data_IF_302752582352
#
_entry.id   IF_302752582352
#
_cell.length_a   1.000
_cell.length_b   1.000
_cell.length_c   1.000
_cell.angle_alpha   90.00
_cell.angle_beta   90.00
_cell.angle_gamma   90.00
#
_symmetry.space_group_name_H-M   'P 1'
#
loop_
_entity.id
_entity.type
_entity.pdbx_description
1 polymer ?
#
# COMPACT_ATOMS: atom_id res chain seq x y z
N UNK A 1 -14.74 -18.63 7.96
CA UNK A 1 -15.54 -17.98 6.87
C UNK A 1 -14.87 -16.57 5.96
N UNK A 2 -15.18 -16.36 4.90
CA UNK A 2 -14.42 -15.49 3.89
C UNK A 2 -15.82 -14.47 3.50
N UNK A 3 -15.17 -13.03 3.77
CA UNK A 3 -15.35 -11.94 2.59
C UNK A 3 -15.56 -12.08 1.33
N UNK A 4 -16.45 -12.27 0.59
CA UNK A 4 -16.52 -12.07 -0.61
C UNK A 4 -17.34 -10.95 -1.39
N UNK A 5 -16.92 -10.25 -2.75
CA UNK A 5 -17.54 -9.33 -3.24
C UNK A 5 -17.42 -10.06 -5.09
N UNK A 6 -18.25 -9.81 -5.50
CA UNK A 6 -18.94 -10.36 -6.88
C UNK A 6 -19.39 -9.11 -7.94
N UNK A 7 -18.47 -9.07 -8.58
CA UNK A 7 -19.14 -7.81 -9.45
C UNK A 7 -19.63 -7.18 -8.86
N UNK A 8 -19.14 -6.39 -7.91
CA UNK A 8 -19.77 -4.93 -7.06
C UNK A 8 -19.36 -4.29 -7.66
N UNK A 9 -20.60 -3.46 -8.22
CA UNK A 9 -20.46 -1.88 -8.62
C UNK A 9 -21.07 -0.88 -7.89
N UNK A 10 -20.25 0.34 -7.81
CA UNK A 10 -21.21 1.47 -7.37
C UNK A 10 -20.88 2.88 -7.99
N UNK A 11 -21.81 3.52 -8.66
CA UNK A 11 -21.67 4.59 -9.66
C UNK A 11 -21.78 5.91 -8.49
N UNK A 12 -20.91 7.09 -8.98
CA UNK A 12 -21.48 8.60 -8.31
C UNK A 12 -21.41 9.09 -9.82
N UNK A 13 -21.77 10.28 -9.75
CA UNK A 13 -21.48 11.78 -11.21
C UNK A 13 -20.41 11.51 -11.54
N UNK A 14 -19.11 11.70 -10.97
CA UNK A 14 -17.89 11.83 -11.73
C UNK A 14 -16.92 10.51 -11.74
N UNK A 15 -17.42 9.12 -10.61
CA UNK A 15 -16.79 8.41 -10.18
C UNK A 15 -17.33 7.39 -10.17
N UNK A 16 -16.84 5.94 -10.82
CA UNK A 16 -17.03 5.03 -10.02
C UNK A 16 -16.64 3.85 -9.79
N UNK A 17 -16.80 2.74 -8.52
CA UNK A 17 -15.98 1.58 -8.39
C UNK A 17 -16.85 0.56 -9.67
N UNK A 18 -16.06 -0.39 -10.26
CA UNK A 18 -16.22 -0.97 -11.08
C UNK A 18 -15.74 -2.38 -11.21
N UNK A 19 -17.05 -3.27 -11.21
CA UNK A 19 -16.72 -4.94 -11.17
C UNK A 19 -15.90 -5.36 -9.92
N UNK A 20 -15.71 -5.25 -8.94
CA UNK A 20 -14.88 -5.37 -8.11
C UNK A 20 -15.13 -6.76 -7.67
N UNK A 21 -14.10 -7.96 -7.90
CA UNK A 21 -14.40 -9.45 -7.76
C UNK A 21 -13.31 -9.42 -6.75
N UNK A 22 -13.23 -10.13 -5.24
CA UNK A 22 -12.39 -10.10 -4.48
C UNK A 22 -12.93 -10.80 -3.44
N UNK A 23 -11.63 -11.96 -2.60
CA UNK A 23 -12.31 -12.82 -2.01
C UNK A 23 -10.99 -12.68 -0.95
N UNK A 24 -11.40 -12.35 0.00
CA UNK A 24 -10.73 -12.33 1.53
C UNK A 24 -10.96 -13.47 2.61
N UNK A 25 -9.85 -14.15 2.74
CA UNK A 25 -9.50 -15.58 3.75
C UNK A 25 -9.99 -14.76 5.04
N UNK A 26 -10.95 -15.76 6.22
CA UNK A 26 -10.79 -15.79 7.42
C UNK A 26 -9.18 -15.68 8.04
N UNK A 27 -9.27 -14.77 8.98
CA UNK A 27 -8.01 -14.50 9.63
C UNK A 27 -6.82 -13.86 8.54
N UNK A 28 -7.32 -13.45 7.11
CA UNK A 28 -6.49 -13.05 6.54
C UNK A 28 -6.04 -11.30 7.01
N UNK A 29 -5.21 -10.93 6.99
CA UNK A 29 -4.80 -9.36 6.68
C UNK A 29 -5.07 -8.78 5.80
N UNK A 30 -5.83 -8.25 4.99
CA UNK A 30 -5.89 -7.78 3.85
C UNK A 30 -6.03 -6.16 3.62
N UNK A 31 -4.59 -6.08 2.55
CA UNK A 31 -4.40 -4.60 2.08
C UNK A 31 -4.76 -4.04 0.94
N UNK A 32 -5.77 -3.23 0.94
CA UNK A 32 -6.34 -2.52 -0.22
C UNK A 32 -5.49 -1.19 -0.37
N UNK A 33 -4.73 -1.28 -1.54
CA UNK A 33 -2.98 -0.14 -1.55
C UNK A 33 -3.90 0.86 -2.66
N UNK A 34 -3.61 1.75 -2.79
CA UNK A 34 -3.92 2.71 -4.14
C UNK A 34 -4.41 4.06 -4.08
N UNK A 35 -4.09 5.21 -4.82
CA UNK A 35 -3.98 6.26 -4.92
C UNK A 35 -4.97 6.85 -4.21
N UNK A 36 -4.93 8.42 -3.89
CA UNK A 36 -6.61 9.14 -2.42
C UNK A 36 -7.42 9.32 -4.41
N UNK A 37 -8.98 9.16 -3.62
CA UNK A 37 -9.74 9.00 -5.07
C UNK A 37 -9.83 7.80 -5.33
N UNK A 38 -9.23 6.64 -5.50
CA UNK A 38 -9.43 5.41 -6.55
C UNK A 38 -10.33 4.95 -5.60
N UNK A 39 -11.57 4.88 -4.73
CA UNK A 39 -12.30 4.48 -4.31
C UNK A 39 -12.28 3.32 -3.26
N UNK A 40 -11.45 3.34 -2.10
CA UNK A 40 -11.06 2.52 -1.40
C UNK A 40 -12.03 2.47 -0.56
N UNK A 41 -12.02 3.72 -0.04
CA UNK A 41 -12.97 3.97 1.74
C UNK A 41 -14.49 3.32 0.85
N UNK A 42 -14.85 3.82 -0.16
CA UNK A 42 -16.22 3.33 -0.79
C UNK A 42 -16.51 1.66 -0.72
N UNK A 43 -15.49 1.02 -0.57
CA UNK A 43 -15.29 -0.44 -0.72
C UNK A 43 -15.38 -0.92 0.29
N UNK A 44 -14.69 -0.67 1.22
CA UNK A 44 -15.20 -0.72 2.81
C UNK A 44 -16.36 -0.30 3.69
N UNK A 45 -16.83 0.66 2.92
CA UNK A 45 -18.21 1.42 3.78
C UNK A 45 -19.18 0.11 2.79
N UNK A 46 -19.22 -0.06 1.14
CA UNK A 46 -19.81 -1.59 1.22
C UNK A 46 -19.40 -2.34 1.84
N UNK A 47 -18.68 -3.16 2.02
CA UNK A 47 -18.45 -4.26 2.81
C UNK A 47 -18.58 -4.04 4.36
N UNK A 48 -18.88 -2.68 5.21
CA UNK A 48 -20.07 -2.78 6.51
C UNK A 48 -21.02 -2.67 6.33
N UNK A 49 -21.68 -2.64 4.89
CA UNK A 49 -23.12 -2.29 4.96
C UNK A 49 -23.49 -1.11 5.27
N UNK A 50 -22.62 -0.04 5.31
CA UNK A 50 -22.67 1.36 4.91
C UNK A 50 -23.52 1.63 3.98
N UNK A 51 -23.04 1.29 2.60
CA UNK A 51 -23.15 1.60 1.28
C UNK A 51 -23.65 0.42 0.54
N UNK A 52 -25.18 1.01 -0.15
CA UNK A 52 -25.16 -0.14 -0.69
C UNK A 52 -24.38 -0.58 -1.99
N UNK A 53 -24.29 -1.53 -2.70
CA UNK A 53 -23.87 -1.50 -3.77
C UNK A 53 -24.97 -1.40 -4.95
N UNK A 54 -24.85 -0.86 -6.17
CA UNK A 54 -25.76 -0.36 -7.00
C UNK A 54 -25.90 -1.96 -7.75
N UNK A 55 -24.70 -2.65 -8.01
CA UNK A 55 -25.22 -4.05 -8.40
C UNK A 55 -24.02 -5.18 -8.14
N UNK A 56 -23.71 -6.51 -7.99
CA UNK A 56 -22.92 -7.61 -7.72
C UNK A 56 -23.97 -7.93 -5.88
N UNK A 57 -22.95 -8.36 -5.55
CA UNK A 57 -23.17 -9.12 -3.83
C UNK A 57 -21.80 -8.92 -3.25
N UNK A 58 -22.32 -8.73 -2.03
CA UNK A 58 -20.94 -8.75 -0.56
C UNK A 58 -21.58 -10.10 0.14
N UNK A 59 -21.31 -10.51 0.23
CA UNK A 59 -21.47 -12.36 1.32
C UNK A 59 -20.13 -12.19 2.07
N UNK A 60 -20.49 -12.93 3.24
CA UNK A 60 -19.77 -13.12 4.68
C UNK A 60 -19.40 -12.18 5.69
N UNK A 61 -20.58 -10.93 5.63
CA UNK A 61 -20.78 -9.99 6.52
C UNK A 61 -21.90 -10.40 7.42
N UNK A 62 -22.41 -11.31 7.09
CA UNK A 62 -23.93 -11.65 8.13
C UNK A 62 -23.73 -12.45 9.57
N UNK A 63 -24.00 -11.53 10.32
CA UNK A 63 -23.98 -11.82 12.18
C UNK A 63 -22.44 -11.49 12.24
N UNK A 64 -21.60 -10.92 11.37
CA UNK A 64 -19.97 -10.40 12.05
C UNK A 64 -19.98 -9.24 12.71
N UNK A 65 -18.96 -9.06 14.05
CA UNK A 65 -18.91 -8.14 14.49
C UNK A 65 -17.83 -7.31 13.96
N UNK A 66 -18.22 -6.13 13.48
CA UNK A 66 -17.40 -4.91 12.75
C UNK A 66 -16.58 -4.15 13.40
N UNK A 67 -15.82 -3.42 13.35
CA UNK A 67 -14.58 -2.30 13.68
C UNK A 67 -14.37 -1.87 13.17
N UNK A 68 -14.73 -0.87 12.89
CA UNK A 68 -14.56 -0.02 11.90
C UNK A 68 -13.31 0.80 12.37
N UNK A 69 -12.80 1.55 11.56
CA UNK A 69 -12.25 2.84 12.66
C UNK A 69 -11.54 3.82 10.98
N UNK A 70 -12.32 5.18 11.07
CA UNK A 70 -12.30 6.16 10.05
C UNK A 70 -10.97 6.71 9.86
N UNK A 71 -10.47 7.57 8.78
CA UNK A 71 -9.78 8.46 8.58
C UNK A 71 -9.85 9.81 9.74
N UNK A 72 -11.21 10.33 9.94
CA UNK A 72 -11.55 11.01 10.41
C UNK A 72 -12.04 10.77 11.96
N UNK A 73 -11.44 9.63 12.27
CA UNK A 73 -11.86 9.38 13.64
C UNK A 73 -13.24 8.62 14.38
N UNK A 74 -14.41 9.87 13.71
CA UNK A 74 -15.25 9.58 14.00
C UNK A 74 -15.88 8.94 15.50
N UNK A 75 -15.23 10.29 16.33
CA UNK A 75 -15.20 9.96 18.13
C UNK A 75 -16.68 10.66 18.34
N UNK A 76 -17.00 10.35 18.92
CA UNK A 76 -18.49 11.43 19.83
C UNK A 76 -18.00 12.09 20.64
N UNK A 77 -17.83 13.44 19.94
CA UNK A 77 -17.73 14.31 20.60
C UNK A 77 -18.56 15.17 22.07
N UNK A 78 -19.74 14.40 22.23
CA UNK A 78 -20.33 14.66 23.54
C UNK A 78 -19.78 13.93 24.31
N UNK A 79 -18.92 12.85 24.14
CA UNK A 79 -18.64 11.25 25.45
C UNK A 79 -17.04 12.24 25.77
N UNK A 80 -16.96 11.34 26.91
CA UNK A 80 -15.60 11.32 27.29
C UNK A 80 -14.71 10.23 26.14
N UNK A 81 -13.85 10.15 26.83
CA UNK A 81 -12.29 8.71 26.14
C UNK A 81 -13.16 7.94 26.66
N UNK A 82 -13.65 7.79 27.98
CA UNK A 82 -13.75 6.13 28.49
C UNK A 82 -15.10 5.52 27.43
N UNK A 83 -15.99 7.22 27.50
CA UNK A 83 -17.37 6.20 27.20
C UNK A 83 -17.33 6.69 25.68
N UNK A 84 -16.78 6.75 24.71
CA UNK A 84 -16.11 6.23 23.33
C UNK A 84 -15.42 4.99 23.17
N UNK A 85 -14.55 4.55 24.01
CA UNK A 85 -14.19 3.20 24.02
C UNK A 85 -15.49 2.39 24.66
N UNK A 86 -15.76 3.00 25.49
CA UNK A 86 -16.87 1.62 26.11
C UNK A 86 -18.32 1.85 24.96
N UNK A 87 -18.59 2.53 24.44
CA UNK A 87 -19.96 2.53 23.56
C UNK A 87 -20.39 1.33 23.04
N UNK A 88 -20.17 0.55 21.87
CA UNK A 88 -20.47 -0.21 21.56
C UNK A 88 -20.32 -1.58 22.33
N UNK A 89 -19.83 -1.84 23.75
CA UNK A 89 -20.32 -2.67 24.77
C UNK A 89 -21.52 -1.98 25.24
N UNK A 90 -21.70 -0.80 25.61
CA UNK A 90 -22.84 -0.22 26.04
C UNK A 90 -23.96 -0.82 25.66
N UNK A 91 -24.02 -0.54 23.93
CA UNK A 91 -25.09 -1.02 23.36
C UNK A 91 -25.42 -2.39 23.09
N UNK A 92 -24.49 -2.99 23.52
CA UNK A 92 -24.64 -4.43 23.44
C UNK A 92 -25.13 -4.94 24.48
N UNK A 93 -25.47 -3.96 26.03
CA UNK A 93 -26.22 -4.42 27.07
C UNK A 93 -24.74 -5.20 28.15
N UNK A 94 -23.50 -5.09 28.12
CA UNK A 94 -22.10 -5.60 28.47
C UNK A 94 -22.66 -4.87 30.01
N UNK A 95 -22.43 -6.24 30.95
CA UNK A 95 -22.77 -5.48 32.51
C UNK A 95 -21.31 -4.38 32.47
N UNK A 96 -21.69 -3.14 33.48
CA UNK A 96 -20.78 -2.59 34.03
C UNK A 96 -19.23 -2.93 34.48
N UNK A 97 -19.24 -3.96 35.38
CA UNK A 97 -18.14 -4.84 36.31
C UNK A 97 -17.26 -5.29 34.90
N UNK A 98 -18.08 -5.84 33.82
CA UNK A 98 -17.09 -6.18 32.54
C UNK A 98 -16.28 -5.16 31.72
N UNK A 99 -17.05 -3.91 31.33
CA UNK A 99 -16.86 -2.88 30.63
C UNK A 99 -15.57 -2.01 31.39
N UNK A 100 -15.77 -2.06 32.45
CA UNK A 100 -14.53 -1.33 32.86
C UNK A 100 -13.12 -1.93 33.01
N UNK A 101 -13.04 -3.17 33.46
CA UNK A 101 -11.42 -4.00 33.02
C UNK A 101 -11.13 -3.80 31.39
N UNK A 102 -12.08 -3.83 30.24
CA UNK A 102 -12.10 -4.54 28.73
C UNK A 102 -11.29 -2.79 28.59
N UNK A 103 -11.94 -1.39 28.78
CA UNK A 103 -11.64 -0.49 28.38
C UNK A 103 -10.05 0.21 28.99
N UNK A 104 -9.98 -0.33 30.61
CA UNK A 104 -8.57 0.19 31.39
C UNK A 104 -7.68 -0.67 30.40
N UNK A 105 -7.55 -2.03 29.95
CA UNK A 105 -7.06 -2.37 29.62
C UNK A 105 -6.28 -2.30 27.90
N UNK A 106 -7.40 -1.96 27.00
CA UNK A 106 -7.03 -1.38 26.04
C UNK A 106 -6.67 0.28 25.99
N UNK A 107 -7.33 0.85 27.10
CA UNK A 107 -6.36 2.08 27.19
C UNK A 107 -4.91 2.40 27.80
N UNK A 108 -4.55 1.03 28.32
CA UNK A 108 -2.99 0.80 29.15
C UNK A 108 -2.50 0.21 27.42
N UNK A 109 -2.89 -0.66 26.92
CA UNK A 109 -1.60 -0.95 25.27
C UNK A 109 -1.67 0.13 24.38
N UNK A 110 -2.71 0.84 24.04
CA UNK A 110 -2.68 2.38 23.62
C UNK A 110 -1.87 3.28 24.22
N UNK A 111 -1.63 3.28 25.82
CA UNK A 111 -1.10 4.44 26.15
C UNK A 111 -2.16 6.24 26.26
N UNK A 112 -3.03 5.73 26.50
CA UNK A 112 -4.11 6.49 26.28
C UNK A 112 -5.07 6.49 27.71
N UNK A 113 -4.13 5.79 28.91
CA UNK A 113 -5.17 5.66 30.44
C UNK A 113 -5.12 6.68 31.08
N UNK A 114 -4.56 7.64 31.15
CA UNK A 114 -4.20 8.96 31.40
C UNK A 114 -5.26 9.94 30.87
N UNK A 115 -5.89 9.77 29.92
CA UNK A 115 -6.71 10.44 29.01
C UNK A 115 -8.23 10.00 28.87
N UNK A 116 -9.14 9.01 29.73
CA UNK A 116 -9.57 8.11 29.85
C UNK A 116 -11.28 9.33 30.10
N UNK A 117 -10.79 10.06 31.33
CA UNK A 117 -11.73 11.30 31.88
C UNK A 117 -12.16 12.17 30.90
N UNK A 118 -11.26 12.50 30.20
CA UNK A 118 -10.94 14.03 29.29
C UNK A 118 -12.19 13.96 27.70
N UNK A 119 -12.29 14.91 27.78
CA UNK A 119 -12.83 15.57 26.67
C UNK A 119 -12.33 15.00 25.18
N UNK A 120 -13.21 14.33 23.95
CA UNK A 120 -12.38 13.80 22.85
C UNK A 120 -11.80 15.86 22.35
N UNK A 121 -12.51 16.65 22.43
CA UNK A 121 -12.59 17.72 21.44
C UNK A 121 -10.95 18.34 21.82
N UNK A 122 -10.89 18.02 22.67
CA UNK A 122 -9.30 18.76 23.10
C UNK A 122 -8.10 17.59 23.26
N UNK A 123 -8.32 16.22 22.40
CA UNK A 123 -7.25 15.86 22.10
C UNK A 123 -6.96 16.22 21.04
N UNK A 124 -4.88 15.90 20.80
CA UNK A 124 -4.68 15.55 19.50
C UNK A 124 -4.97 14.62 18.51
N UNK A 125 -4.48 14.94 17.48
CA UNK A 125 -5.03 14.10 15.98
C UNK A 125 -4.37 12.52 16.51
N UNK A 126 -3.66 12.47 16.85
CA UNK A 126 -2.81 10.93 17.32
C UNK A 126 -3.57 10.33 18.92
N UNK A 127 -3.59 11.34 19.32
CA UNK A 127 -4.82 10.60 20.91
C UNK A 127 -6.10 10.26 20.21
N UNK A 128 -6.64 11.34 19.23
CA UNK A 128 -7.95 10.66 18.80
C UNK A 128 -7.87 9.29 18.28
N UNK A 129 -7.16 9.14 17.48
CA UNK A 129 -6.65 8.20 16.48
C UNK A 129 -6.62 6.69 17.19
N UNK A 130 -5.99 7.01 18.31
CA UNK A 130 -5.60 5.68 19.25
C UNK A 130 -7.14 5.45 20.11
N UNK A 131 -7.77 6.49 20.89
CA UNK A 131 -9.06 6.80 21.14
C UNK A 131 -10.29 5.36 19.98
N UNK A 132 -9.96 5.88 19.01
CA UNK A 132 -10.46 5.11 18.09
C UNK A 132 -10.48 3.87 17.92
N UNK A 133 -9.37 3.75 17.52
CA UNK A 133 -8.41 2.30 17.50
C UNK A 133 -9.09 1.24 18.95
N UNK A 134 -9.39 2.28 20.13
CA UNK A 134 -9.66 1.09 21.45
C UNK A 134 -11.26 1.31 21.41
N UNK A 135 -11.88 2.24 20.93
CA UNK A 135 -13.29 1.95 20.42
C UNK A 135 -13.71 0.31 19.44
N UNK A 136 -12.86 0.60 18.65
CA UNK A 136 -13.39 -0.41 17.49
C UNK A 136 -12.78 -1.42 18.18
N UNK A 137 -11.65 -1.89 18.92
CA UNK A 137 -11.50 -3.28 19.29
C UNK A 137 -12.14 -3.80 20.76
N UNK A 138 -12.49 -2.84 21.62
CA UNK A 138 -13.53 -2.98 22.81
C UNK A 138 -14.75 -4.31 22.25
N UNK A 139 -15.29 -4.18 21.40
CA UNK A 139 -16.45 -5.12 20.87
C UNK A 139 -15.78 -6.64 20.40
N UNK A 140 -13.87 -6.75 20.47
CA UNK A 140 -13.96 -8.23 19.47
C UNK A 140 -14.21 -8.52 18.59
N UNK A 141 -13.99 -7.19 17.52
CA UNK A 141 -15.03 -7.23 16.22
C UNK A 141 -14.11 -8.97 15.50
N UNK A 142 -15.27 -9.77 14.73
CA UNK A 142 -14.74 -10.66 13.89
C UNK A 142 -13.95 -10.67 12.41
N UNK A 143 -14.16 -8.89 11.92
CA UNK A 143 -14.04 -8.09 11.20
C UNK A 143 -13.38 -6.87 11.48
N UNK A 144 -12.30 -6.48 11.14
CA UNK A 144 -11.39 -4.97 11.42
C UNK A 144 -11.47 -4.26 10.12
N UNK A 145 -12.11 -3.16 9.60
CA UNK A 145 -12.05 -2.24 8.72
C UNK A 145 -11.17 -0.77 8.99
N UNK A 146 -9.93 -0.75 8.31
CA UNK A 146 -9.30 0.13 8.47
C UNK A 146 -9.31 1.77 7.59
N UNK A 147 -9.40 2.48 7.52
CA UNK A 147 -10.04 3.81 6.69
C UNK A 147 -8.43 4.49 6.87
N UNK A 148 -7.39 4.14 6.12
CA UNK A 148 -5.99 4.94 6.55
C UNK A 148 -5.88 5.35 7.83
N UNK A 149 -5.74 4.36 8.71
CA UNK A 149 -5.58 3.87 10.58
C UNK A 149 -4.51 4.93 11.01
N UNK A 150 -3.76 5.26 10.13
CA UNK A 150 -2.29 6.20 10.38
C UNK A 150 -1.86 7.18 9.42
N UNK A 151 -2.88 7.57 8.88
CA UNK A 151 -2.36 9.08 8.04
C UNK A 151 -2.02 10.07 8.72
N UNK A 152 -2.54 10.13 10.30
CA UNK A 152 -2.52 11.73 11.12
C UNK A 152 -1.52 11.70 11.92
N UNK A 153 -0.59 10.31 11.81
CA UNK A 153 0.73 9.82 13.12
C UNK A 153 1.94 10.36 12.53
N UNK A 154 2.67 11.01 13.74
CA UNK A 154 4.25 11.06 13.22
C UNK A 154 4.47 9.36 12.97
N UNK A 155 6.21 9.41 12.38
CA UNK A 155 6.51 8.59 11.91
C UNK A 155 6.49 7.36 13.15
N UNK A 156 6.64 7.39 14.39
CA UNK A 156 7.03 7.35 15.67
C UNK A 156 5.94 6.77 16.05
N UNK A 157 4.87 7.04 16.16
CA UNK A 157 3.23 6.78 16.70
C UNK A 157 2.98 5.43 15.55
N UNK A 158 2.90 6.05 14.38
CA UNK A 158 2.88 5.04 13.08
C UNK A 158 3.58 3.70 13.21
N UNK A 159 4.51 3.75 13.62
CA UNK A 159 5.27 2.21 13.37
C UNK A 159 4.63 1.95 14.87
N UNK A 160 4.54 2.37 16.04
CA UNK A 160 4.26 1.52 17.04
C UNK A 160 3.04 0.99 16.85
N UNK A 161 1.85 1.66 15.86
CA UNK A 161 0.04 1.64 15.80
C UNK A 161 0.28 0.17 14.42
N UNK A 162 1.43 0.09 13.91
CA UNK A 162 1.29 -0.60 12.59
C UNK A 162 2.01 -2.41 13.86
N UNK A 163 2.55 -2.17 14.41
CA UNK A 163 3.40 -3.28 15.25
C UNK A 163 2.30 -3.56 16.42
N UNK A 164 0.95 -2.95 16.31
CA UNK A 164 -0.10 -3.46 17.46
C UNK A 164 -0.78 -4.14 16.58
N UNK A 165 -1.35 -3.70 15.48
CA UNK A 165 -1.89 -4.32 14.44
C UNK A 165 -1.25 -6.00 14.20
N UNK A 166 0.01 -5.53 13.75
CA UNK A 166 0.60 -6.92 13.49
C UNK A 166 0.40 -7.76 14.83
N UNK A 167 0.82 -7.21 16.12
CA UNK A 167 0.76 -8.43 17.42
C UNK A 167 -1.12 -8.65 17.66
N UNK A 168 -2.06 -8.09 17.18
CA UNK A 168 -3.28 -8.21 17.45
C UNK A 168 -3.36 -9.34 16.34
N UNK A 169 -2.85 -8.93 15.08
CA UNK A 169 -3.42 -9.76 14.29
C UNK A 169 -2.72 -11.43 14.50
N UNK A 170 -1.82 -11.11 14.95
CA UNK A 170 -1.10 -12.79 15.02
C UNK A 170 -1.61 -13.30 16.26
N UNK A 171 -1.94 -12.79 17.17
CA UNK A 171 -2.89 -13.48 18.61
C UNK A 171 -4.34 -13.75 18.54
N UNK A 172 -5.04 -13.18 17.44
CA UNK A 172 -6.55 -13.64 16.95
C UNK A 172 -6.38 -13.63 15.70
N UNK A 173 -5.88 -15.28 15.06
CA UNK A 173 -5.85 -15.36 13.81
C UNK A 173 -7.45 -15.71 13.05
N UNK A 174 -8.55 -15.61 14.04
CA UNK A 174 -9.65 -15.84 13.59
C UNK A 174 -10.23 -14.57 13.32
N UNK A 175 -9.98 -13.49 13.52
CA UNK A 175 -10.10 -11.98 12.95
C UNK A 175 -9.65 -11.71 11.94
N UNK A 176 -10.17 -11.08 11.11
CA UNK A 176 -9.78 -10.53 9.50
C UNK A 176 -9.80 -9.55 9.27
N UNK A 177 -8.85 -8.92 8.69
CA UNK A 177 -8.21 -7.31 8.98
C UNK A 177 -8.17 -6.73 7.62
N UNK A 178 -9.06 -6.15 7.01
CA UNK A 178 -9.20 -5.22 5.73
C UNK A 178 -8.62 -4.37 5.90
N UNK A 179 -7.86 -3.31 5.42
CA UNK A 179 -6.76 -2.13 5.58
C UNK A 179 -6.93 -1.76 4.29
N UNK A 180 -7.27 -0.62 4.13
CA UNK A 180 -6.82 0.84 3.46
C UNK A 180 -5.92 1.72 3.31
N UNK A 181 -5.20 1.67 2.13
CA UNK A 181 -3.85 2.98 2.56
C UNK A 181 -3.76 3.58 1.34
N UNK A 182 -3.06 4.38 1.00
CA UNK A 182 -2.15 4.49 -0.05
C UNK A 182 -0.18 4.35 0.27
N UNK A 183 -0.38 4.20 1.61
CA UNK A 183 1.01 3.68 1.78
C UNK A 183 2.14 2.35 1.97
N UNK A 184 2.90 2.76 0.92
CA UNK A 184 3.71 1.20 0.61
C UNK A 184 4.25 0.43 1.26
N UNK A 185 5.17 1.16 2.69
CA UNK A 185 5.61 0.62 3.84
C UNK A 185 4.79 -0.35 4.48
N UNK A 186 3.16 0.70 4.45
CA UNK A 186 2.08 -0.28 5.25
C UNK A 186 1.80 -1.53 4.81
N UNK A 187 1.61 -1.03 2.85
CA UNK A 187 0.91 -2.77 2.78
C UNK A 187 1.87 -3.80 2.64
N UNK A 188 3.11 -3.42 2.72
CA UNK A 188 4.79 -4.44 2.61
C UNK A 188 4.49 -5.65 3.78
N UNK A 189 4.62 -4.39 5.06
CA UNK A 189 4.78 -4.40 6.29
C UNK A 189 3.36 -5.45 6.88
N UNK A 190 2.17 -5.01 6.77
CA UNK A 190 1.26 -5.63 7.67
C UNK A 190 0.33 -6.58 6.76
N UNK A 191 0.41 -6.73 5.28
CA UNK A 191 -0.49 -7.57 4.73
C UNK A 191 -0.59 -9.19 4.24
N UNK A 192 -1.29 -9.74 4.32
CA UNK A 192 -0.36 -11.16 3.77
C UNK A 192 -0.62 -11.14 2.46
N UNK A 193 -1.86 -10.37 1.98
CA UNK A 193 -2.29 -10.06 0.69
C UNK A 193 -2.33 -8.87 0.54
N UNK A 194 -2.04 -8.15 -0.41
CA UNK A 194 -2.74 -6.75 -1.43
C UNK A 194 -3.07 -7.12 -2.48
N UNK A 195 -4.54 -6.03 -2.78
CA UNK A 195 -5.11 -5.54 -3.67
C UNK A 195 -4.20 -4.04 -4.01
N UNK A 196 -4.27 -3.89 -5.69
CA UNK A 196 -4.31 -2.59 -6.41
C UNK A 196 -5.33 -2.18 -6.59
N UNK A 197 -5.70 -1.04 -6.00
CA UNK A 197 -7.16 -0.24 -6.68
C UNK A 197 -6.78 0.74 -7.44
N UNK A 198 -7.01 0.54 -8.74
CA UNK A 198 -6.78 1.97 -9.44
C UNK A 198 -8.16 2.52 -10.35
N UNK A 199 -8.50 3.87 -10.16
CA UNK A 199 -9.66 4.22 -11.08
C UNK A 199 -11.02 3.51 -11.01
N UNK A 200 -11.40 3.08 -9.60
CA UNK A 200 -12.46 2.48 -8.93
C UNK A 200 -12.64 0.48 -9.51
N UNK A 201 -11.31 0.59 -10.01
CA UNK A 201 -11.25 -1.02 -10.11
C UNK A 201 -9.87 -2.14 -9.55
N UNK A 202 -10.23 -3.04 -9.32
CA UNK A 202 -9.10 -3.88 -8.52
C UNK A 202 -8.40 -4.38 -9.69
N UNK A 203 -7.08 -4.68 -10.07
CA UNK A 203 -6.28 -4.14 -10.83
C UNK A 203 -4.83 -5.41 -10.81
N UNK A 204 -5.20 -5.83 -9.68
CA UNK A 204 -3.85 -6.56 -9.58
C UNK A 204 -3.87 -6.82 -7.54
N UNK A 205 -4.13 -8.28 -7.56
CA UNK A 205 -3.95 -8.68 -6.17
C UNK A 205 -3.11 -9.79 -5.88
N UNK A 206 -2.39 -10.21 -5.01
CA UNK A 206 -1.32 -11.57 -4.55
C UNK A 206 -0.93 -10.94 -3.81
N UNK A 207 0.56 -11.79 -2.87
CA UNK A 207 0.96 -11.78 -1.84
C UNK A 207 1.74 -10.51 -1.94
N UNK A 208 2.07 -9.41 -0.90
CA UNK A 208 3.43 -8.27 -0.86
C UNK A 208 4.30 -8.47 -2.01
N UNK A 209 5.24 -9.42 -2.15
CA UNK A 209 6.33 -9.89 -2.73
C UNK A 209 5.75 -10.13 -4.17
N UNK A 210 4.74 -10.86 -4.74
CA UNK A 210 4.36 -10.86 -5.69
C UNK A 210 3.86 -9.20 -6.53
N UNK A 211 3.12 -8.45 -5.78
CA UNK A 211 2.41 -7.21 -6.19
C UNK A 211 3.65 -6.26 -6.80
N UNK A 212 4.70 -6.14 -5.65
CA UNK A 212 5.64 -5.21 -5.75
C UNK A 212 6.56 -5.81 -6.98
N UNK A 213 7.03 -6.90 -7.18
CA UNK A 213 7.91 -7.71 -7.98
C UNK A 213 7.80 -7.97 -9.08
N UNK A 214 6.27 -8.08 -10.10
CA UNK A 214 5.74 -8.79 -10.77
C UNK A 214 4.27 -7.63 -11.26
N UNK A 215 4.60 -6.63 -11.28
CA UNK A 215 3.20 -5.70 -12.26
C UNK A 215 2.74 -6.09 -12.71
N UNK A 216 1.32 -5.97 -13.03
CA UNK A 216 0.48 -6.86 -13.94
C UNK A 216 0.56 -6.10 -15.44
N UNK A 217 0.40 -4.34 -14.97
CA UNK A 217 0.34 -3.80 -16.34
C UNK A 217 1.43 -2.55 -15.72
N UNK A 218 1.14 -1.60 -17.32
CA UNK A 218 2.06 -0.29 -17.02
C UNK A 218 1.39 0.32 -15.93
N UNK A 219 0.18 0.60 -15.92
CA UNK A 219 -0.52 1.19 -14.86
C UNK A 219 0.14 1.35 -13.40
N UNK A 220 0.19 -0.34 -13.33
CA UNK A 220 0.57 -1.09 -12.08
C UNK A 220 2.11 -0.88 -11.82
N UNK A 221 2.86 -0.77 -12.54
CA UNK A 221 4.17 -0.43 -12.66
C UNK A 221 4.73 1.36 -11.98
N UNK A 222 3.91 2.07 -12.64
CA UNK A 222 3.67 3.13 -12.37
C UNK A 222 3.23 3.95 -11.10
N UNK A 223 2.07 3.00 -10.84
CA UNK A 223 1.77 3.32 -9.23
C UNK A 223 2.72 3.24 -8.35
N UNK A 224 3.47 2.38 -8.67
CA UNK A 224 4.42 1.26 -7.77
C UNK A 224 5.48 1.92 -7.93
N UNK A 225 5.45 2.94 -8.65
CA UNK A 225 6.68 3.72 -8.45
C UNK A 225 8.36 3.66 -9.63
N UNK A 226 7.92 2.56 -10.52
CA UNK A 226 8.73 1.75 -11.28
C UNK A 226 8.80 3.13 -12.45
N UNK A 227 10.40 4.19 -12.39
CA UNK A 227 10.88 5.41 -12.91
C UNK A 227 11.24 4.92 -14.70
N UNK A 228 11.64 3.09 -14.85
CA UNK A 228 12.11 2.80 -16.30
C UNK A 228 10.68 1.70 -16.75
N UNK A 229 10.11 2.39 -17.15
CA UNK A 229 8.94 1.65 -18.07
C UNK A 229 8.85 2.03 -19.61
N UNK A 230 9.38 0.51 -20.17
CA UNK A 230 9.23 0.77 -21.64
C UNK A 230 9.02 -0.09 -22.22
N UNK A 231 8.39 0.50 -23.68
CA UNK A 231 7.54 -0.96 -24.11
C UNK A 231 8.24 -0.84 -25.82
N UNK A 232 7.36 -1.91 -26.12
CA UNK A 232 8.31 -1.53 -27.93
C UNK A 232 7.96 -3.44 -28.14
N UNK A 233 8.30 -3.92 -29.79
CA UNK A 233 8.34 -4.91 -30.01
C UNK A 233 9.95 -5.80 -30.00
N UNK A 234 9.44 -7.10 -29.52
CA UNK A 234 10.63 -8.09 -29.22
C UNK A 234 11.13 -8.73 -30.30
N UNK A 235 12.54 -9.05 -30.74
CA UNK A 235 13.03 -9.85 -31.72
C UNK A 235 14.17 -10.55 -31.14
N UNK A 236 14.37 -11.79 -31.05
CA UNK A 236 15.37 -12.38 -30.77
C UNK A 236 16.12 -12.13 -29.32
N UNK A 237 14.97 -11.60 -28.54
CA UNK A 237 15.56 -11.36 -27.16
C UNK A 237 15.96 -9.82 -27.08
N UNK A 238 15.55 -9.02 -28.03
CA UNK A 238 16.23 -8.11 -28.04
C UNK A 238 14.85 -6.85 -28.36
N UNK A 239 14.82 -5.99 -27.38
CA UNK A 239 13.53 -4.93 -26.98
C UNK A 239 13.98 -3.62 -27.64
N UNK A 240 13.21 -3.25 -29.08
CA UNK A 240 13.67 -2.08 -29.64
C UNK A 240 13.16 -0.65 -29.32
N UNK A 241 13.88 0.57 -28.81
CA UNK A 241 13.29 1.71 -28.08
C UNK A 241 13.62 2.53 -28.63
N UNK A 242 13.15 3.59 -29.28
CA UNK A 242 14.15 4.91 -29.84
C UNK A 242 15.57 4.52 -30.63
N UNK A 243 15.55 3.50 -30.69
CA UNK A 243 17.30 3.12 -31.35
C UNK A 243 17.90 2.01 -30.64
N UNK A 244 17.53 2.19 -29.22
CA UNK A 244 17.94 1.36 -27.95
C UNK A 244 18.06 -0.36 -28.13
N UNK A 245 18.73 -0.96 -27.97
CA UNK A 245 18.33 -2.53 -28.11
C UNK A 245 18.64 -2.94 -26.56
N UNK A 246 17.60 -3.12 -26.03
CA UNK A 246 17.75 -3.90 -24.42
C UNK A 246 17.63 -5.48 -24.81
N UNK A 247 18.47 -6.36 -23.97
CA UNK A 247 18.02 -7.82 -23.88
C UNK A 247 17.24 -8.32 -22.78
N UNK A 248 16.16 -8.64 -23.42
CA UNK A 248 14.96 -9.36 -22.32
C UNK A 248 14.71 -10.34 -22.48
N UNK A 249 13.95 -11.42 -21.18
CA UNK A 249 13.88 -12.61 -21.59
C UNK A 249 12.86 -13.36 -21.81
N UNK A 250 11.97 -12.04 -22.99
CA UNK A 250 11.04 -12.95 -24.14
C UNK A 250 12.06 -13.06 -25.34
N UNK A 251 11.35 -13.87 -25.93
CA UNK A 251 12.36 -14.52 -27.38
C UNK A 251 11.69 -13.24 -28.26
N UNK A 252 10.22 -13.27 -28.80
CA UNK A 252 9.77 -12.69 -29.32
C UNK A 252 8.18 -12.47 -28.75
N UNK A 253 8.23 -11.10 -28.89
CA UNK A 253 6.52 -10.49 -29.08
C UNK A 253 6.13 -9.35 -30.17
N UNK A 254 5.07 -8.97 -30.28
CA UNK A 254 4.74 -7.62 -31.08
C UNK A 254 4.52 -6.71 -30.22
N UNK A 255 4.40 -6.87 -28.87
CA UNK A 255 4.40 -6.06 -28.19
C UNK A 255 4.74 -6.21 -27.01
N UNK A 256 5.35 -5.43 -25.99
CA UNK A 256 5.03 -6.00 -24.64
C UNK A 256 6.06 -4.33 -23.89
N UNK A 257 5.88 -4.74 -22.50
CA UNK A 257 6.54 -3.20 -21.60
C UNK A 257 7.30 -4.35 -20.83
N UNK A 258 8.44 -3.52 -20.53
CA UNK A 258 9.64 -4.04 -19.30
C UNK A 258 9.96 -3.07 -18.18
N UNK A 259 9.94 -3.10 -17.26
CA UNK A 259 10.21 -2.05 -16.14
C UNK A 259 11.28 -2.48 -15.32
N UNK A 260 12.29 -1.76 -15.10
CA UNK A 260 13.53 -1.84 -14.15
C UNK A 260 13.44 -1.31 -13.07
N UNK A 261 13.86 -1.54 -11.86
CA UNK A 261 14.25 -0.33 -11.12
C UNK A 261 14.98 0.57 -10.69
N UNK A 262 15.45 1.10 -10.05
CA UNK A 262 16.36 2.46 -10.43
C UNK A 262 17.75 2.12 -9.41
N UNK A 263 17.19 1.20 -8.61
CA UNK A 263 18.33 0.63 -7.90
C UNK A 263 18.71 -0.62 -8.04
N UNK A 264 17.90 -1.50 -9.16
CA UNK A 264 18.55 -2.28 -9.71
C UNK A 264 19.94 -2.32 -10.57
N UNK A 265 20.14 -0.60 -11.41
CA UNK A 265 21.10 -0.39 -12.20
C UNK A 265 22.02 0.03 -11.80
N UNK A 266 23.28 -0.75 -12.20
CA UNK A 266 24.82 -0.13 -11.48
C UNK A 266 25.07 0.53 -12.53
N UNK A 267 25.77 1.76 -11.42
CA UNK A 267 26.18 3.33 -12.67
C UNK A 267 27.60 3.40 -12.47
N UNK A 268 28.45 3.60 -13.52
CA UNK A 268 29.95 2.92 -13.28
C UNK A 268 30.19 4.28 -13.97
N UNK A 269 31.99 4.51 -14.30
CA UNK A 269 32.76 5.37 -14.75
C UNK A 269 33.07 4.98 -15.99
N UNK A 270 33.32 2.47 -15.96
CA UNK A 270 33.83 2.00 -17.40
C UNK A 270 33.29 1.31 -17.57
N UNK A 271 32.69 0.92 -18.57
CA UNK A 271 32.37 -0.67 -18.49
C UNK A 271 32.50 -1.36 -17.31
N UNK A 272 31.83 -1.96 -17.33
CA UNK A 272 32.18 -3.20 -15.65
C UNK A 272 32.03 -4.40 -16.46
N UNK A 273 32.72 -5.53 -16.68
CA UNK A 273 32.78 -6.95 -17.00
C UNK A 273 32.11 -7.61 -15.80
N UNK A 274 30.45 -8.51 -16.21
CA UNK A 274 30.24 -8.78 -15.37
C UNK A 274 29.10 -9.72 -16.21
N UNK A 275 28.63 -10.36 -15.40
CA UNK A 275 27.08 -11.37 -16.20
C UNK A 275 25.98 -10.87 -16.74
N UNK A 276 25.79 -9.28 -16.54
CA UNK A 276 25.03 -8.84 -17.19
C UNK A 276 25.02 -7.92 -18.62
N UNK A 277 24.02 -8.54 -19.62
CA UNK A 277 24.32 -8.23 -20.52
C UNK A 277 23.41 -6.98 -21.00
N UNK A 278 23.06 -6.37 -20.43
CA UNK A 278 22.34 -4.73 -20.48
C UNK A 278 23.45 -3.83 -19.98
N UNK A 279 24.25 -3.16 -21.04
CA UNK A 279 25.28 -1.92 -20.27
C UNK A 279 25.45 -1.03 -21.85
N UNK A 280 25.51 0.16 -20.76
CA UNK A 280 25.14 1.07 -21.57
C UNK A 280 25.72 2.18 -21.62
N UNK A 281 26.73 3.11 -22.39
CA UNK A 281 27.30 4.23 -22.21
C UNK A 281 25.87 5.21 -22.54
N UNK A 282 25.89 6.27 -22.14
CA UNK A 282 24.53 7.87 -21.34
C UNK A 282 25.53 8.66 -20.97
N UNK A 283 25.02 9.93 -21.44
CA UNK A 283 24.90 11.21 -20.57
C UNK A 283 24.21 11.60 -19.64
N UNK A 284 24.81 11.93 -18.48
CA UNK A 284 23.84 12.08 -17.44
C UNK A 284 23.26 13.48 -18.18
N UNK A 285 21.92 13.80 -18.22
CA UNK A 285 20.89 14.43 -18.35
C UNK A 285 20.52 15.58 -17.19
N UNK A 286 20.33 15.12 -16.10
CA UNK A 286 19.77 15.42 -14.31
C UNK A 286 20.22 14.71 -13.36
N UNK A 287 20.47 15.50 -12.03
CA UNK A 287 20.51 14.66 -11.12
C UNK A 287 19.87 15.51 -10.23
N UNK A 288 18.72 14.88 -9.23
CA UNK A 288 17.86 14.53 -8.55
C UNK A 288 18.03 14.27 -7.17
N UNK A 289 18.54 15.34 -6.14
CA UNK A 289 18.89 14.95 -4.71
C UNK A 289 17.27 14.57 -3.75
N UNK A 290 17.64 13.38 -3.42
CA UNK A 290 16.79 12.91 -2.44
C UNK A 290 16.89 13.06 -1.04
N UNK A 291 16.58 13.04 0.03
CA UNK A 291 16.79 13.19 1.77
C UNK A 291 17.73 11.77 1.88
N UNK A 292 17.78 10.37 1.20
CA UNK A 292 18.58 9.45 1.25
C UNK A 292 19.18 8.60 -0.27
N UNK A 293 18.68 9.19 -0.98
CA UNK A 293 19.20 8.71 -2.60
C UNK A 293 19.32 9.98 -3.37
N UNK A 294 20.44 9.61 -4.12
CA UNK A 294 20.52 10.56 -5.90
C UNK A 294 19.88 9.89 -6.73
N UNK A 295 18.62 10.92 -7.27
CA UNK A 295 18.42 9.84 -8.79
C UNK A 295 19.45 10.56 -9.69
N UNK A 296 19.87 9.69 -10.62
CA UNK A 296 20.59 10.21 -12.04
C UNK A 296 19.91 9.83 -12.80
N UNK A 297 19.80 10.83 -13.84
CA UNK A 297 18.97 10.30 -14.80
C UNK A 297 20.12 10.30 -16.48
N UNK A 298 20.34 9.32 -17.07
CA UNK A 298 20.69 9.10 -17.50
C UNK A 298 20.13 8.92 -19.22
N UNK A 299 20.97 9.43 -20.08
CA UNK A 299 20.23 9.47 -21.89
C UNK A 299 21.52 8.04 -22.52
N UNK A 300 20.96 7.34 -22.96
CA UNK A 300 21.56 6.43 -23.51
C UNK A 300 21.09 5.90 -24.38
N UNK A 301 19.82 7.04 -25.33
CA UNK A 301 18.81 6.82 -26.50
C UNK A 301 17.80 6.60 -25.60
N UNK A 302 17.41 5.96 -24.63
CA UNK A 302 16.24 6.36 -23.56
C UNK A 302 16.63 6.82 -22.47
N UNK A 303 15.82 7.71 -21.76
CA UNK A 303 15.90 7.96 -20.49
C UNK A 303 16.10 6.97 -19.01
N UNK A 304 17.32 6.47 -18.63
CA UNK A 304 17.42 5.72 -17.40
C UNK A 304 17.30 6.33 -16.01
N UNK A 305 16.41 6.59 -14.93
CA UNK A 305 16.34 6.83 -13.89
C UNK A 305 17.48 5.52 -12.83
N UNK A 306 18.42 5.90 -12.26
CA UNK A 306 19.46 5.37 -11.74
C UNK A 306 19.37 5.71 -9.83
N UNK A 307 19.38 4.71 -8.92
CA UNK A 307 19.42 5.81 -8.13
C UNK A 307 20.87 5.11 -7.42
N UNK A 308 21.34 5.79 -6.64
CA UNK A 308 22.71 5.90 -6.11
C UNK A 308 23.14 6.53 -4.92
N UNK A 309 24.09 5.98 -3.83
CA UNK A 309 23.86 6.42 -2.41
C UNK A 309 24.25 7.82 -2.41
N UNK A 310 24.52 8.90 -1.26
CA UNK A 310 25.05 9.87 -1.55
C UNK A 310 26.70 9.34 -1.74
N UNK A 311 27.12 8.56 -0.57
CA UNK A 311 28.92 8.56 -0.96
C UNK A 311 28.99 7.50 -2.11
N UNK A 312 28.34 6.93 -3.02
CA UNK A 312 28.69 6.79 -4.27
C UNK A 312 28.87 8.02 -5.30
N UNK A 313 27.71 8.92 -4.76
CA UNK A 313 27.29 9.91 -5.50
C UNK A 313 28.91 11.41 -5.33
N UNK A 314 29.37 11.29 -4.19
CA UNK A 314 30.49 12.16 -3.74
C UNK A 314 31.95 11.37 -4.13
N UNK A 315 32.11 10.48 -4.16
CA UNK A 315 33.20 9.15 -4.85
C UNK A 315 33.07 9.34 -6.00
N UNK A 316 32.15 9.46 -6.79
CA UNK A 316 32.30 9.66 -8.57
C UNK A 316 32.19 10.77 -9.25
N UNK A 317 32.23 11.63 -7.95
CA UNK A 317 32.34 13.18 -8.28
C UNK A 317 31.23 13.66 -9.54
N UNK A 318 30.02 12.90 -9.94
CA UNK A 318 29.04 13.15 -11.12
C UNK A 318 28.58 14.14 -11.10
N UNK A 319 28.75 15.03 -12.52
CA UNK A 319 28.18 16.03 -13.12
C UNK A 319 27.13 16.09 -14.11
N UNK A 320 26.68 16.85 -14.24
CA UNK A 320 25.36 17.03 -15.44
C UNK A 320 26.52 16.96 -16.92
N UNK A 321 26.24 16.18 -17.77
CA UNK A 321 26.97 15.90 -19.07
C UNK A 321 28.05 14.88 -18.98
N UNK A 322 28.66 14.34 -18.13
CA UNK A 322 29.32 13.50 -17.53
C UNK A 322 28.85 12.37 -18.45
N UNK A 323 29.62 11.17 -19.20
CA UNK A 323 29.75 9.88 -19.79
C UNK A 323 30.03 8.47 -18.87
N UNK A 324 28.79 7.81 -18.41
CA UNK A 324 28.78 7.18 -17.48
C UNK A 324 28.27 5.55 -17.70
N UNK A 325 28.64 4.61 -17.86
CA UNK A 325 27.74 3.28 -17.95
C UNK A 325 26.96 3.28 -16.88
N UNK A 326 25.41 2.71 -17.39
CA UNK A 326 24.54 1.80 -16.89
C UNK A 326 24.18 0.58 -17.08
N UNK A 327 24.48 -0.40 -16.21
CA UNK A 327 24.72 -1.70 -16.25
C UNK A 327 23.33 -2.85 -15.46
N UNK A 328 22.91 -3.56 -16.24
CA UNK A 328 21.97 -4.22 -15.55
C UNK A 328 21.78 -5.87 -15.93
N UNK A 329 21.25 -6.64 -15.22
CA UNK A 329 20.77 -7.90 -15.57
C UNK A 329 19.57 -8.19 -15.96
N UNK A 330 19.76 -9.20 -17.03
CA UNK A 330 18.23 -9.33 -17.86
C UNK A 330 17.24 -9.33 -16.48
N UNK A 331 17.52 -10.63 -15.46
CA UNK A 331 16.67 -10.76 -14.64
C UNK A 331 15.97 -10.30 -13.64
N UNK A 332 16.47 -8.70 -13.69
CA UNK A 332 16.03 -7.77 -12.83
C UNK A 332 15.16 -7.16 -13.84
N UNK A 333 14.84 -7.29 -15.00
CA UNK A 333 13.75 -7.05 -15.99
C UNK A 333 12.54 -7.72 -15.61
N UNK A 334 11.18 -6.86 -15.30
CA UNK A 334 10.12 -7.43 -15.06
C UNK A 334 9.39 -7.22 -16.40
N UNK A 335 8.55 -8.29 -16.64
CA UNK A 335 7.70 -8.13 -18.01
C UNK A 335 6.27 -8.63 -18.15
N UNK A 336 5.78 -6.99 -18.53
CA UNK A 336 3.75 -7.43 -19.26
C UNK A 336 3.71 -7.07 -20.17
N UNK A 337 2.24 -7.36 -20.50
CA UNK A 337 1.68 -7.44 -22.27
C UNK A 337 1.20 -6.16 -21.85
N UNK A 338 0.66 -5.48 -20.87
CA UNK A 338 -0.60 -4.42 -20.86
C UNK A 338 -0.08 -3.46 -19.88
#
# INVERSE_FOLDING_TARGET
MRVLLENVCKSFKEFAVKDINLEIQKGEYFVILGPSGAGKTLILEMIAGLLPPDSGKILGMENQKTGFIYQDYMLFPHLSVYNNIAYGLNIRKKKKEDVKPIVEKLAGELSISHLLTRDVLNLSGGEKQRVAIARAMAISPDIFLFDEPTAALDRNARLKTQSLFLNWHKKDRDSTFIHVTHDFEEALSLGDRIGILLDGSLVQCGTPDHVFNHPASKEVADFLGYRNVFGGPVRDNILYINGTALTVPVKSADHIYVAIRSDDIILSGTKIQSSARNSFSGTVKNILKKSSIIEIILDIGILLAIDITWKSYEEMGIKIGDRLWATFKVSSLKVFEH
#
